data_IF_912218444826
#
_entry.id   IF_912218444826
#
_cell.length_a   1.000
_cell.length_b   1.000
_cell.length_c   1.000
_cell.angle_alpha   90.00
_cell.angle_beta   90.00
_cell.angle_gamma   90.00
#
_symmetry.space_group_name_H-M   'P 1'
#
loop_
_entity.id
_entity.type
_entity.pdbx_description
1 polymer ?
#
# COMPACT_ATOMS: atom_id res chain seq x y z
N UNK A 1 -0.51 -22.30 10.71
CA UNK A 1 -1.68 -21.93 9.83
C UNK A 1 -1.39 -21.98 8.41
N UNK A 2 -0.73 -21.21 7.67
CA UNK A 2 -0.14 -21.20 6.04
C UNK A 2 0.61 -22.48 5.81
N UNK A 3 1.22 -23.00 6.45
CA UNK A 3 2.30 -23.94 5.75
C UNK A 3 1.70 -25.13 5.43
N UNK A 4 0.54 -25.33 5.59
CA UNK A 4 -0.22 -26.61 5.46
C UNK A 4 -1.22 -25.96 4.05
N UNK A 5 -1.35 -24.58 3.83
CA UNK A 5 -2.07 -24.20 2.41
C UNK A 5 -1.12 -24.45 1.46
N UNK A 6 0.16 -24.14 1.53
CA UNK A 6 1.31 -23.63 0.61
C UNK A 6 0.91 -25.10 -0.63
N UNK A 7 0.77 -26.35 -0.58
CA UNK A 7 0.53 -27.73 -1.26
C UNK A 7 -0.80 -27.55 -1.66
N UNK A 8 -1.46 -27.12 -1.38
CA UNK A 8 -3.01 -27.42 -1.95
C UNK A 8 -2.89 -25.54 -3.03
N UNK A 9 -2.65 -24.86 -2.81
CA UNK A 9 -2.77 -23.54 -3.45
C UNK A 9 -1.38 -23.67 -4.71
N UNK A 10 -0.59 -24.76 -4.61
CA UNK A 10 0.39 -24.77 -5.44
C UNK A 10 -0.37 -25.94 -6.65
N UNK A 11 -1.24 -26.74 -6.05
CA UNK A 11 -2.02 -28.00 -6.72
C UNK A 11 -3.16 -27.07 -7.59
N UNK A 12 -3.96 -26.70 -7.06
CA UNK A 12 -5.05 -25.29 -7.32
C UNK A 12 -4.36 -24.34 -8.08
N UNK A 13 -3.06 -23.85 -8.75
CA UNK A 13 -2.15 -23.16 -9.15
C UNK A 13 -2.31 -24.35 -11.00
N UNK A 14 -2.08 -25.28 -10.58
CA UNK A 14 -1.10 -26.12 -11.64
C UNK A 14 -3.04 -26.75 -12.18
N UNK A 15 -4.50 -26.76 -11.50
CA UNK A 15 -5.42 -27.34 -11.84
C UNK A 15 -6.01 -26.01 -12.56
N UNK A 16 -5.90 -24.57 -12.62
CA UNK A 16 -6.01 -23.29 -13.27
C UNK A 16 -5.28 -23.49 -14.10
N UNK A 17 -3.94 -23.11 -14.50
CA UNK A 17 -3.14 -23.08 -15.48
C UNK A 17 -3.38 -24.43 -16.85
N UNK A 18 -3.99 -25.25 -16.17
CA UNK A 18 -3.90 -26.66 -17.10
C UNK A 18 -5.14 -26.01 -17.92
N UNK A 19 -6.38 -25.69 -17.03
CA UNK A 19 -7.42 -25.87 -17.26
C UNK A 19 -7.70 -24.16 -18.50
N UNK A 20 -6.93 -23.15 -17.86
CA UNK A 20 -6.11 -22.35 -18.76
C UNK A 20 -5.88 -22.17 -19.86
N UNK A 21 -4.81 -23.11 -20.12
CA UNK A 21 -4.06 -23.99 -21.53
C UNK A 21 -5.06 -24.73 -22.34
N UNK A 22 -5.80 -25.29 -21.83
CA UNK A 22 -7.22 -26.28 -22.07
C UNK A 22 -8.10 -25.48 -23.45
N UNK A 23 -8.31 -24.34 -22.84
CA UNK A 23 -9.12 -23.13 -23.40
C UNK A 23 -8.01 -22.07 -24.48
N UNK A 24 -7.18 -21.91 -24.05
CA UNK A 24 -6.45 -20.36 -24.93
C UNK A 24 -5.11 -21.05 -25.29
N UNK A 25 -4.41 -20.60 -26.65
CA UNK A 25 -3.37 -21.10 -26.89
C UNK A 25 -2.05 -20.41 -26.54
N UNK A 26 -1.34 -21.21 -25.18
CA UNK A 26 -0.65 -21.44 -24.80
C UNK A 26 0.98 -22.12 -25.12
N UNK A 27 1.89 -21.79 -25.16
CA UNK A 27 3.27 -22.99 -25.56
C UNK A 27 3.31 -23.56 -24.51
N UNK A 28 3.66 -24.84 -24.51
CA UNK A 28 4.27 -25.91 -23.59
C UNK A 28 5.42 -25.08 -22.61
N UNK A 29 6.21 -24.49 -23.24
CA UNK A 29 7.41 -23.68 -22.56
C UNK A 29 7.13 -22.63 -21.63
N UNK A 30 5.89 -22.04 -22.07
CA UNK A 30 5.11 -20.86 -21.20
C UNK A 30 4.49 -21.46 -20.34
N UNK A 31 3.66 -22.52 -20.13
CA UNK A 31 3.23 -23.37 -18.83
C UNK A 31 3.50 -23.44 -17.47
N UNK A 32 4.98 -23.19 -16.93
CA UNK A 32 5.59 -23.46 -15.87
C UNK A 32 5.33 -21.66 -15.15
N UNK A 33 5.30 -20.41 -16.53
CA UNK A 33 5.19 -19.26 -15.94
C UNK A 33 3.62 -18.71 -15.47
N UNK A 34 2.91 -19.39 -16.15
CA UNK A 34 1.28 -19.51 -15.76
C UNK A 34 0.91 -20.30 -14.65
N UNK A 35 1.63 -21.22 -14.12
CA UNK A 35 1.23 -21.87 -13.05
C UNK A 35 1.83 -20.99 -11.97
N UNK A 36 3.38 -20.15 -11.64
CA UNK A 36 3.52 -19.23 -11.55
C UNK A 36 2.65 -18.41 -11.19
N UNK A 37 2.18 -17.69 -12.11
CA UNK A 37 1.42 -16.37 -12.14
C UNK A 37 -0.01 -16.76 -11.03
N UNK A 38 -0.83 -18.10 -11.63
CA UNK A 38 -1.91 -18.42 -10.95
C UNK A 38 -1.52 -18.73 -9.57
N UNK A 39 -0.53 -19.24 -9.00
CA UNK A 39 0.16 -19.06 -7.79
C UNK A 39 0.68 -17.75 -7.00
N UNK A 40 0.65 -17.02 -7.36
CA UNK A 40 1.17 -15.93 -6.88
C UNK A 40 -0.38 -14.93 -6.86
N UNK A 41 -0.80 -15.05 -7.78
CA UNK A 41 -2.17 -15.08 -7.46
C UNK A 41 -3.20 -15.28 -6.10
N UNK A 42 -2.79 -16.68 -6.34
CA UNK A 42 -3.96 -17.31 -4.97
C UNK A 42 -3.05 -16.82 -3.70
N UNK A 43 -1.84 -16.90 -3.72
CA UNK A 43 -1.04 -16.22 -2.54
C UNK A 43 -1.88 -14.63 -1.73
N UNK A 44 -1.81 -13.56 -3.33
CA UNK A 44 -2.17 -12.52 -2.88
C UNK A 44 -3.70 -12.45 -2.02
N UNK A 45 -4.19 -13.94 -2.71
CA UNK A 45 -5.60 -13.75 -2.09
C UNK A 45 -5.72 -14.30 -0.51
N UNK A 46 -5.20 -14.83 -0.22
CA UNK A 46 -5.02 -15.44 1.39
C UNK A 46 -3.95 -14.61 2.10
N UNK A 47 -3.44 -13.73 1.49
CA UNK A 47 -2.19 -12.78 2.27
C UNK A 47 -2.82 -12.03 3.44
N UNK A 48 -2.57 -11.74 4.69
CA UNK A 48 -2.94 -10.40 5.41
C UNK A 48 -3.03 -9.34 4.67
N UNK A 49 -3.94 -8.41 5.22
CA UNK A 49 -3.85 -6.85 4.41
C UNK A 49 -2.58 -6.55 5.23
N UNK A 50 -1.51 -5.64 4.08
CA UNK A 50 -0.64 -5.20 4.28
C UNK A 50 -0.62 -4.11 5.78
N UNK A 51 0.39 -3.97 6.53
CA UNK A 51 0.25 -3.08 7.76
C UNK A 51 -0.09 -1.17 7.45
N UNK A 52 -0.97 -0.86 8.03
CA UNK A 52 -0.93 0.39 7.47
C UNK A 52 0.39 1.10 7.62
N UNK A 53 0.32 2.47 6.61
CA UNK A 53 1.28 2.85 6.78
C UNK A 53 1.90 3.84 7.86
N UNK A 54 3.41 3.76 7.89
CA UNK A 54 3.63 4.69 9.22
C UNK A 54 2.91 6.31 9.19
N UNK A 55 2.37 6.69 10.66
CA UNK A 55 2.26 8.06 10.29
C UNK A 55 3.27 8.85 9.69
N UNK A 56 3.22 10.17 9.28
CA UNK A 56 4.49 11.13 8.87
C UNK A 56 4.37 11.83 10.22
N UNK A 57 5.55 11.35 10.88
CA UNK A 57 6.21 12.02 11.75
C UNK A 57 6.22 13.62 11.83
N UNK A 58 5.17 14.18 12.47
CA UNK A 58 4.86 15.66 12.81
C UNK A 58 6.12 16.25 13.17
N UNK A 59 6.73 16.90 12.16
CA UNK A 59 7.77 17.74 12.47
C UNK A 59 7.55 18.96 13.03
N UNK A 60 7.44 18.98 14.72
CA UNK A 60 7.05 19.82 15.46
C UNK A 60 6.90 21.72 14.24
N UNK A 61 5.75 21.79 14.29
CA UNK A 61 5.98 23.62 14.04
C UNK A 61 6.21 24.30 14.88
N UNK A 62 7.25 24.61 14.15
CA UNK A 62 8.50 25.84 14.93
C UNK A 62 7.58 26.89 15.11
N UNK A 63 6.58 27.37 16.40
CA UNK A 63 6.27 28.23 16.17
C UNK A 63 7.31 29.41 16.72
N UNK A 64 7.15 29.82 16.02
CA UNK A 64 7.80 31.56 15.63
C UNK A 64 6.43 32.30 16.50
N UNK A 65 6.94 32.30 17.79
CA UNK A 65 5.76 33.38 18.37
C UNK A 65 5.86 34.84 17.58
N UNK A 66 4.24 34.08 16.97
CA UNK A 66 3.63 35.75 16.17
C UNK A 66 3.49 36.48 17.81
N UNK A 67 4.52 36.63 18.66
CA UNK A 67 3.88 37.86 19.41
C UNK A 67 2.36 38.71 18.92
N UNK A 68 1.51 37.95 19.82
CA UNK A 68 0.52 38.91 19.05
C UNK A 68 -0.17 39.79 20.30
N UNK A 69 -0.35 41.11 20.06
CA UNK A 69 -0.95 42.10 20.66
C UNK A 69 -0.08 43.08 21.73
N UNK A 70 -0.50 44.36 22.20
CA UNK A 70 -1.83 45.16 21.88
C UNK A 70 -1.88 46.01 21.15
N UNK A 71 -2.82 46.44 20.55
CA UNK A 71 -3.28 47.88 20.04
C UNK A 71 -4.04 48.26 21.53
N UNK A 72 -3.63 49.66 21.75
CA UNK A 72 -3.71 50.72 22.71
C UNK A 72 -3.46 52.20 22.43
N UNK A 73 -4.57 52.55 22.40
CA UNK A 73 -4.74 54.31 22.60
C UNK A 73 -3.52 55.05 22.99
N UNK A 74 -3.16 56.16 21.90
CA UNK A 74 -2.43 57.35 22.68
C UNK A 74 -2.59 58.75 21.67
N UNK A 75 -3.41 59.86 21.19
CA UNK A 75 -2.73 60.76 20.72
C UNK A 75 -2.24 61.37 22.01
N UNK A 76 -1.05 62.46 21.99
CA UNK A 76 -1.24 63.68 22.12
C UNK A 76 -0.61 64.42 20.22
N UNK A 77 -1.01 65.98 20.49
CA UNK A 77 -1.00 67.02 19.56
C UNK A 77 0.84 67.36 19.25
N UNK A 78 0.71 68.36 18.45
CA UNK A 78 1.58 69.40 18.51
C UNK A 78 2.75 69.58 17.70
N UNK A 79 3.27 70.52 16.40
CA UNK A 79 4.35 71.34 16.25
C UNK A 79 5.50 70.72 15.48
N UNK A 80 6.43 70.86 14.41
CA UNK A 80 6.67 72.16 14.09
C UNK A 80 6.66 72.41 12.57
#
# INVERSE_FOLDING_TARGET
MNDRLRPELRELAVKIATSYARSNPVSVEALPSVIVLAYQGLEACVAPPPPPPPEPVKRGRRTTKAVVKPRGRGRPAASR
#
